data_IF_501733738221
#
_entry.id   IF_501733738221
#
_cell.length_a   1.000
_cell.length_b   1.000
_cell.length_c   1.000
_cell.angle_alpha   90.00
_cell.angle_beta   90.00
_cell.angle_gamma   90.00
#
_symmetry.space_group_name_H-M   'P 1'
#
loop_
_entity.id
_entity.type
_entity.pdbx_description
1 polymer ?
#
# COMPACT_ATOMS: atom_id res chain seq x y z
N UNK A 1 24.68 1.78 -5.32
CA UNK A 1 24.53 3.70 -6.23
C UNK A 1 23.70 3.63 -7.29
N UNK A 2 22.34 3.63 -7.05
CA UNK A 2 21.27 3.64 -7.99
C UNK A 2 19.89 3.34 -7.29
N UNK A 3 19.03 4.64 -6.47
CA UNK A 3 17.95 5.06 -6.32
C UNK A 3 18.07 6.57 -5.87
N UNK A 4 19.13 6.82 -5.05
CA UNK A 4 19.00 8.46 -4.65
C UNK A 4 19.16 9.26 -5.84
N UNK A 5 20.31 9.04 -6.83
CA UNK A 5 20.46 9.74 -8.12
C UNK A 5 19.09 10.02 -8.98
N UNK A 6 18.10 8.90 -9.39
CA UNK A 6 17.19 8.61 -10.25
C UNK A 6 15.90 9.98 -9.62
N UNK A 7 16.04 9.77 -8.32
CA UNK A 7 14.69 10.75 -7.35
C UNK A 7 15.68 12.17 -7.36
N UNK A 8 16.91 12.28 -7.61
CA UNK A 8 17.41 14.19 -7.81
C UNK A 8 17.37 14.74 -9.32
N UNK A 9 17.24 13.47 -10.47
CA UNK A 9 17.04 13.38 -11.68
C UNK A 9 15.77 13.69 -12.14
N UNK A 10 14.93 12.92 -11.46
CA UNK A 10 13.40 13.30 -11.31
C UNK A 10 12.75 14.53 -10.89
N UNK A 11 13.49 14.98 -9.79
CA UNK A 11 12.89 16.14 -8.91
C UNK A 11 13.30 17.46 -9.63
N UNK A 12 14.34 17.89 -10.36
CA UNK A 12 14.94 18.56 -11.17
C UNK A 12 13.25 18.76 -12.13
N UNK A 13 12.84 17.97 -12.58
CA UNK A 13 12.09 17.91 -14.03
C UNK A 13 10.86 18.15 -13.02
N UNK A 14 9.87 17.91 -11.94
CA UNK A 14 8.96 18.11 -11.20
C UNK A 14 8.95 19.72 -10.84
N UNK A 15 9.86 20.42 -10.70
CA UNK A 15 9.80 21.44 -10.48
C UNK A 15 9.45 22.92 -10.91
N UNK A 16 9.13 22.42 -12.27
CA UNK A 16 8.19 23.10 -13.41
C UNK A 16 7.40 22.50 -13.88
N UNK A 17 6.34 21.84 -13.19
CA UNK A 17 5.09 20.56 -13.37
C UNK A 17 4.70 20.89 -11.71
N UNK A 18 3.15 21.47 -12.02
CA UNK A 18 2.26 21.58 -11.20
C UNK A 18 2.26 20.11 -9.94
N UNK A 19 2.83 19.95 -8.85
CA UNK A 19 2.84 19.03 -8.36
C UNK A 19 0.97 18.57 -8.35
N UNK A 20 -0.08 19.36 -8.23
CA UNK A 20 -1.52 19.35 -7.96
C UNK A 20 -1.89 18.62 -9.54
N UNK A 21 -1.51 18.73 -10.85
CA UNK A 21 -1.65 18.19 -11.78
C UNK A 21 -1.20 16.91 -12.26
N UNK A 22 0.17 16.60 -11.36
CA UNK A 22 0.83 15.48 -11.23
C UNK A 22 -0.26 14.69 -10.59
N UNK A 23 -0.87 14.82 -9.44
CA UNK A 23 -1.26 14.04 -7.94
C UNK A 23 -2.59 13.48 -8.65
N UNK A 24 -3.56 14.85 -9.45
CA UNK A 24 -4.89 14.48 -10.49
C UNK A 24 -4.15 13.12 -11.63
N UNK A 25 -3.55 13.42 -12.14
CA UNK A 25 -3.48 12.23 -12.91
C UNK A 25 -2.78 11.16 -12.51
N UNK A 26 -2.28 11.01 -11.87
CA UNK A 26 -1.82 9.59 -11.10
C UNK A 26 -3.16 9.27 -10.18
N UNK A 27 -4.05 10.48 -9.70
CA UNK A 27 -5.46 9.68 -9.30
C UNK A 27 -6.23 9.20 -10.10
N UNK A 28 -6.68 9.50 -11.06
CA UNK A 28 -7.29 9.55 -12.32
C UNK A 28 -7.18 8.13 -12.47
N UNK A 29 -5.29 7.92 -13.10
CA UNK A 29 -5.25 6.96 -13.25
C UNK A 29 -4.84 5.27 -12.41
N UNK A 30 -5.46 6.02 -11.34
CA UNK A 30 -5.30 4.64 -10.39
C UNK A 30 -6.70 4.43 -10.47
N UNK A 31 -8.17 5.23 -10.47
CA UNK A 31 -9.75 5.07 -9.98
C UNK A 31 -10.09 4.82 -11.26
N UNK A 32 -9.22 4.65 -12.80
CA UNK A 32 -9.70 4.41 -13.94
C UNK A 32 -8.81 2.86 -14.04
N UNK A 33 -7.66 2.09 -12.67
CA UNK A 33 -7.66 0.85 -12.94
C UNK A 33 -8.64 -0.03 -12.20
N UNK A 34 -9.28 0.91 -11.66
CA UNK A 34 -10.51 0.21 -11.09
C UNK A 34 -11.78 0.29 -11.21
N UNK A 35 -11.66 1.02 -11.57
CA UNK A 35 -13.33 1.18 -12.79
C UNK A 35 -13.17 0.35 -14.13
N UNK A 36 -12.35 0.06 -14.58
CA UNK A 36 -11.68 -0.95 -15.70
C UNK A 36 -11.89 -1.89 -15.19
N UNK A 37 -11.42 -2.58 -13.92
CA UNK A 37 -11.29 -3.77 -13.39
C UNK A 37 -12.80 -4.32 -12.82
N UNK A 38 -13.78 -3.22 -12.31
CA UNK A 38 -15.24 -2.95 -12.17
C UNK A 38 -16.19 -3.62 -13.35
N UNK A 39 -15.73 -2.59 -14.24
CA UNK A 39 -16.56 -2.60 -15.87
C UNK A 39 -16.45 -4.71 -15.97
N UNK A 40 -15.70 -5.20 -16.03
CA UNK A 40 -15.32 -6.00 -16.55
C UNK A 40 -16.27 -7.19 -16.20
N UNK A 41 -16.77 -6.99 -15.19
CA UNK A 41 -17.90 -7.07 -14.32
C UNK A 41 -19.56 -7.53 -15.30
N UNK A 42 -19.49 -6.73 -16.23
CA UNK A 42 -20.88 -6.77 -16.58
C UNK A 42 -20.58 -7.29 -17.83
N UNK A 43 -19.51 -7.95 -18.20
CA UNK A 43 -19.52 -8.69 -19.48
C UNK A 43 -19.22 -10.20 -19.38
N UNK A 44 -18.71 -10.06 -17.78
CA UNK A 44 -18.44 -11.67 -17.43
C UNK A 44 -19.47 -12.00 -16.58
N UNK A 45 -20.83 -12.56 -17.08
CA UNK A 45 -22.47 -12.36 -16.40
C UNK A 45 -21.67 -13.94 -15.03
N UNK A 46 -20.96 -14.65 -15.48
CA UNK A 46 -20.37 -16.27 -14.69
C UNK A 46 -18.90 -16.34 -14.48
N UNK A 47 -18.76 -15.69 -13.05
CA UNK A 47 -17.87 -16.53 -12.82
C UNK A 47 -17.41 -17.47 -11.65
N UNK A 48 -16.24 -18.26 -11.93
CA UNK A 48 -16.53 -19.67 -11.36
C UNK A 48 -15.48 -19.40 -10.05
N UNK A 49 -16.14 -19.66 -8.68
CA UNK A 49 -16.13 -19.40 -7.17
C UNK A 49 -14.54 -19.54 -7.21
N UNK A 50 -13.92 -20.57 -7.93
CA UNK A 50 -12.53 -20.66 -7.83
C UNK A 50 -11.42 -19.59 -8.50
N UNK A 51 -12.09 -18.88 -9.43
CA UNK A 51 -11.15 -17.39 -10.20
C UNK A 51 -11.86 -16.57 -9.24
N UNK A 52 -12.41 -16.13 -8.24
CA UNK A 52 -12.70 -15.08 -7.26
C UNK A 52 -11.69 -15.50 -6.34
N UNK A 53 -11.62 -16.45 -5.70
CA UNK A 53 -10.87 -16.98 -4.40
C UNK A 53 -9.56 -16.55 -5.22
N UNK A 54 -9.25 -17.25 -6.61
CA UNK A 54 -7.65 -16.83 -7.08
C UNK A 54 -7.62 -15.36 -7.45
N UNK A 55 -8.31 -14.39 -7.67
CA UNK A 55 -8.21 -12.80 -7.41
C UNK A 55 -8.07 -12.02 -5.98
N UNK A 56 -8.82 -12.69 -5.48
CA UNK A 56 -9.18 -12.66 -3.97
C UNK A 56 -7.17 -12.68 -3.24
N UNK A 57 -6.71 -13.89 -3.56
CA UNK A 57 -5.82 -14.24 -2.75
C UNK A 57 -4.53 -13.55 -3.74
N UNK A 58 -4.66 -13.14 -5.20
CA UNK A 58 -3.80 -12.11 -5.45
C UNK A 58 -3.45 -11.09 -5.33
N UNK A 59 -4.64 -10.11 -4.78
CA UNK A 59 -4.89 -9.27 -4.23
C UNK A 59 -4.78 -9.00 -3.14
N UNK A 60 -4.74 -10.24 -1.97
CA UNK A 60 -4.23 -10.35 -0.92
C UNK A 60 -3.06 -10.81 -0.57
N UNK A 61 -2.04 -11.15 -1.44
CA UNK A 61 -0.52 -11.50 -2.09
C UNK A 61 0.22 -9.68 -2.44
N UNK A 62 -0.28 -9.40 -2.79
CA UNK A 62 0.21 -8.03 -3.36
C UNK A 62 0.17 -6.83 -2.52
N UNK A 63 -1.02 -6.95 -1.71
CA UNK A 63 -1.27 -5.81 -0.80
C UNK A 63 0.07 -6.87 0.71
N UNK A 64 0.03 -7.32 0.86
CA UNK A 64 1.31 -8.38 1.85
C UNK A 64 2.35 -7.92 1.52
N UNK A 65 3.15 -8.01 -0.29
CA UNK A 65 4.40 -7.79 -0.69
C UNK A 65 4.79 -6.53 -0.17
N UNK A 66 3.56 -5.78 -0.63
CA UNK A 66 3.80 -3.72 -0.65
C UNK A 66 4.30 -3.33 1.27
N UNK A 67 3.42 -4.16 2.02
CA UNK A 67 3.67 -3.90 3.40
C UNK A 67 4.80 -4.13 4.28
N UNK A 68 5.48 -5.47 3.45
CA UNK A 68 6.74 -5.59 3.61
C UNK A 68 8.22 -5.02 3.30
N UNK A 69 8.09 -5.09 2.00
CA UNK A 69 9.64 -3.65 1.41
C UNK A 69 9.42 -2.64 1.27
N UNK A 70 7.78 -2.18 1.21
CA UNK A 70 7.58 -0.75 1.51
C UNK A 70 7.05 -0.03 2.80
N UNK A 71 6.80 -0.73 3.60
CA UNK A 71 6.09 -0.34 5.05
C UNK A 71 7.21 -1.04 6.37
N UNK A 72 7.52 -1.89 6.39
CA UNK A 72 8.14 -3.04 7.91
C UNK A 72 9.46 -2.53 7.72
N UNK A 73 10.20 -2.31 6.17
CA UNK A 73 11.58 -2.62 6.01
C UNK A 73 11.90 -1.01 6.59
N UNK A 74 11.41 0.09 5.68
CA UNK A 74 11.74 1.20 6.43
C UNK A 74 10.59 1.55 7.58
N UNK A 75 9.92 1.25 8.58
CA UNK A 75 9.22 1.59 10.18
C UNK A 75 10.93 1.31 10.69
N UNK A 76 10.73 0.20 10.34
CA UNK A 76 12.27 -0.09 11.43
C UNK A 76 13.46 0.54 11.52
N UNK A 77 14.08 0.76 10.60
CA UNK A 77 15.10 2.21 10.14
C UNK A 77 14.16 3.05 10.90
N UNK A 78 12.91 3.88 10.31
CA UNK A 78 12.84 4.73 11.10
C UNK A 78 12.70 4.76 12.71
N UNK A 79 12.54 3.43 13.16
CA UNK A 79 12.68 3.60 14.73
C UNK A 79 13.79 3.03 15.19
N UNK A 80 15.17 3.06 14.64
CA UNK A 80 16.23 3.07 15.36
C UNK A 80 16.47 4.53 15.17
N UNK A 81 15.93 5.34 14.45
CA UNK A 81 16.35 6.76 14.77
C UNK A 81 15.40 7.27 15.95
N UNK A 82 14.69 6.86 16.36
CA UNK A 82 14.27 7.55 17.45
C UNK A 82 14.53 6.75 19.11
N UNK A 83 15.11 5.52 19.19
CA UNK A 83 15.42 4.43 20.24
C UNK A 83 16.35 4.54 20.19
N UNK A 84 17.66 4.83 21.71
CA UNK A 84 18.53 4.89 22.06
C UNK A 84 19.27 3.36 21.98
N UNK A 85 18.43 2.28 22.41
CA UNK A 85 19.02 0.94 21.92
C UNK A 85 18.47 0.31 20.61
N UNK A 86 19.42 0.00 19.98
CA UNK A 86 18.93 -0.53 18.38
C UNK A 86 18.40 -1.73 18.59
N UNK A 87 18.25 -2.80 19.57
CA UNK A 87 17.98 -3.99 19.91
C UNK A 87 16.56 -4.05 20.33
N UNK A 88 15.67 -2.74 20.81
CA UNK A 88 14.03 -2.40 20.52
C UNK A 88 13.29 -2.26 19.17
N UNK A 89 13.93 -1.59 18.58
CA UNK A 89 13.47 -0.97 17.36
C UNK A 89 12.35 -1.33 16.28
N UNK A 90 12.76 -3.44 16.39
CA UNK A 90 11.56 -4.06 16.10
C UNK A 90 10.24 -3.91 17.28
N UNK A 91 10.15 -3.50 18.26
CA UNK A 91 9.11 -3.91 19.34
C UNK A 91 8.29 -2.71 19.15
N UNK A 92 8.55 -1.65 18.92
CA UNK A 92 8.29 -0.06 18.54
C UNK A 92 7.00 -0.38 17.45
N UNK A 93 7.77 -0.76 16.27
CA UNK A 93 7.00 -1.31 15.24
C UNK A 93 5.65 -2.37 14.92
N UNK A 94 6.53 -3.67 16.04
CA UNK A 94 5.05 -4.46 15.86
C UNK A 94 4.19 -3.98 16.70
N UNK A 95 4.13 -3.29 18.10
CA UNK A 95 3.26 -2.93 18.69
C UNK A 95 2.26 -1.83 17.40
N UNK A 96 3.04 -0.97 17.20
CA UNK A 96 2.20 0.09 16.09
C UNK A 96 1.34 -0.89 15.38
N UNK A 97 1.95 -1.97 14.66
CA UNK A 97 1.20 -3.08 13.66
C UNK A 97 0.47 -3.73 14.41
N UNK A 98 0.46 -4.08 15.56
CA UNK A 98 -0.91 -4.64 16.41
C UNK A 98 -1.64 -4.13 16.90
N UNK A 99 -1.75 -3.32 17.05
CA UNK A 99 -2.38 -1.79 17.27
C UNK A 99 -3.55 -1.52 16.23
N UNK A 100 -2.63 -1.91 14.85
CA UNK A 100 -3.08 -1.31 13.51
C UNK A 100 -4.50 -2.78 13.27
N UNK A 101 -3.56 -3.54 13.21
CA UNK A 101 -4.55 -5.11 13.21
C UNK A 101 -5.30 -5.33 14.21
N UNK A 102 -5.53 -4.66 15.37
CA UNK A 102 -6.15 -5.01 16.48
C UNK A 102 -7.99 -4.38 16.29
N UNK A 103 -6.89 -2.38 15.28
CA UNK A 103 -8.06 -1.69 15.37
C UNK A 103 -9.25 -2.45 13.80
N UNK A 104 -8.30 -2.61 13.01
CA UNK A 104 -9.30 -3.33 11.39
C UNK A 104 -10.52 -4.32 11.95
N UNK A 105 -9.90 -5.08 13.06
CA UNK A 105 -10.81 -6.38 13.88
C UNK A 105 -12.05 -6.34 14.50
N UNK A 106 -11.42 -4.50 14.99
CA UNK A 106 -12.76 -4.13 16.01
C UNK A 106 -13.32 -3.46 15.26
N UNK A 107 -13.29 -2.58 13.99
CA UNK A 107 -13.88 -2.33 12.90
C UNK A 107 -14.98 -3.27 12.45
N UNK A 108 -14.08 -4.76 11.86
CA UNK A 108 -15.20 -5.70 11.48
C UNK A 108 -15.76 -5.81 12.00
N UNK A 109 -16.18 -6.07 13.78
CA UNK A 109 -16.97 -6.78 14.64
C UNK A 109 -17.66 -5.84 15.18
N UNK A 110 -17.29 -4.07 14.37
CA UNK A 110 -18.69 -2.76 15.22
C UNK A 110 -19.09 -3.03 13.59
N UNK A 111 -19.32 -3.60 12.72
CA UNK A 111 -20.06 -3.43 11.58
C UNK A 111 -21.01 -4.63 12.07
N UNK A 112 -22.56 -4.43 12.33
CA UNK A 112 -23.23 -5.17 11.95
C UNK A 112 -23.08 -6.32 10.72
N UNK A 113 -23.10 -7.40 10.99
CA UNK A 113 -24.11 -8.12 9.57
C UNK A 113 -25.06 -7.91 9.18
#
# INVERSE_FOLDING_TARGET
>A
MSMGVFSMDMAKNYESVNPILLAVVASVFTRGGTALGAASVFVIKKVSRKFLDCSLGFAAGIMIAAAFWNLLIPAIDASKLTVEHEQFAFISVTIGLVLGITFVYITDKCLPE
#
